data_IF_673488493784
#
_entry.id   IF_673488493784
#
_cell.length_a   1.000
_cell.length_b   1.000
_cell.length_c   1.000
_cell.angle_alpha   90.00
_cell.angle_beta   90.00
_cell.angle_gamma   90.00
#
_symmetry.space_group_name_H-M   'P 1'
#
loop_
_entity.id
_entity.type
_entity.pdbx_description
1 polymer ?
#
# COMPACT_ATOMS: atom_id res chain seq x y z
N UNK A 1 47.81 4.32 -24.49
CA UNK A 1 46.89 4.76 -24.90
C UNK A 1 45.38 3.28 -24.99
N UNK A 2 45.69 1.90 -24.54
CA UNK A 2 45.10 1.04 -24.34
C UNK A 2 44.37 0.86 -22.99
N UNK A 3 44.78 1.63 -22.12
CA UNK A 3 44.24 1.40 -20.72
C UNK A 3 43.23 2.62 -20.30
N UNK A 4 43.28 3.68 -20.92
CA UNK A 4 42.39 4.79 -20.92
C UNK A 4 41.19 4.30 -21.72
N UNK A 5 40.81 3.32 -22.63
CA UNK A 5 39.74 2.56 -23.41
C UNK A 5 39.32 1.39 -22.25
N UNK A 6 40.38 1.05 -21.48
CA UNK A 6 39.80 -0.09 -20.77
C UNK A 6 39.20 0.66 -19.18
N UNK A 7 39.57 1.44 -19.12
CA UNK A 7 39.22 2.25 -17.51
C UNK A 7 37.86 2.48 -18.38
N UNK A 8 37.70 3.24 -19.23
CA UNK A 8 36.36 3.82 -19.80
C UNK A 8 34.85 2.79 -19.73
N UNK A 9 35.49 1.76 -20.19
CA UNK A 9 34.81 0.36 -19.81
C UNK A 9 33.89 -0.37 -18.80
N UNK A 10 35.13 0.28 -17.98
CA UNK A 10 35.05 -0.51 -16.50
C UNK A 10 34.06 0.50 -15.72
N UNK A 11 33.78 2.26 -15.92
CA UNK A 11 33.39 2.96 -14.95
C UNK A 11 31.75 3.15 -16.43
N UNK A 12 31.37 2.78 -17.26
CA UNK A 12 30.26 2.46 -17.73
C UNK A 12 29.31 1.27 -17.31
N UNK A 13 30.28 0.16 -16.86
CA UNK A 13 29.26 -1.37 -16.22
C UNK A 13 29.25 -0.74 -14.64
N UNK A 14 29.41 0.28 -14.23
CA UNK A 14 29.21 0.78 -13.04
C UNK A 14 27.44 0.95 -12.33
N UNK A 15 27.14 1.27 -13.40
CA UNK A 15 25.93 2.24 -13.26
C UNK A 15 24.16 1.24 -13.64
N UNK A 16 24.75 -0.18 -13.60
CA UNK A 16 23.54 -1.09 -14.00
C UNK A 16 22.89 -2.21 -12.77
N UNK A 17 23.22 -1.49 -11.50
CA UNK A 17 22.62 -2.54 -10.31
C UNK A 17 21.57 -1.76 -8.93
N UNK A 18 20.86 -1.44 -10.11
CA UNK A 18 19.72 -1.11 -8.49
C UNK A 18 18.76 -2.09 -9.79
N UNK A 19 18.68 -3.66 -9.30
CA UNK A 19 17.84 -4.69 -8.98
C UNK A 19 17.12 -4.32 -8.73
N UNK A 20 15.47 -4.08 -8.85
CA UNK A 20 14.09 -3.31 -8.31
C UNK A 20 14.04 -5.42 -7.78
N UNK A 21 13.87 -5.68 -6.34
CA UNK A 21 13.52 -6.55 -6.03
C UNK A 21 11.72 -6.97 -5.97
N UNK A 22 11.55 -6.25 -6.64
CA UNK A 22 9.47 -6.21 -6.74
C UNK A 22 9.29 -7.71 -7.14
N UNK A 23 9.55 -8.22 -7.71
CA UNK A 23 9.49 -9.78 -8.05
C UNK A 23 9.00 -10.88 -6.94
N UNK A 24 10.37 -10.60 -6.00
CA UNK A 24 9.08 -11.37 -4.56
C UNK A 24 8.74 -10.72 -3.44
N UNK A 25 8.30 -9.63 -3.48
CA UNK A 25 7.41 -8.70 -3.07
C UNK A 25 6.10 -8.96 -3.38
N UNK A 26 5.56 -8.88 -4.80
CA UNK A 26 4.35 -8.71 -5.61
C UNK A 26 4.35 -10.63 -5.05
N UNK A 27 4.91 -11.40 -5.00
CA UNK A 27 4.68 -13.23 -4.88
C UNK A 27 4.40 -13.02 -3.35
N UNK A 28 5.07 -12.38 -2.39
CA UNK A 28 4.73 -12.77 -0.96
C UNK A 28 3.17 -11.80 -0.50
N UNK A 29 2.76 -10.74 -1.64
CA UNK A 29 1.82 -10.50 -1.25
C UNK A 29 0.51 -11.42 -1.83
N UNK A 30 0.84 -12.38 -3.24
CA UNK A 30 0.01 -12.88 -3.14
C UNK A 30 -0.03 -14.40 -2.52
N UNK A 31 0.81 -14.71 -1.88
CA UNK A 31 0.92 -15.52 -0.72
C UNK A 31 0.61 -15.36 0.12
N UNK A 32 0.45 -14.02 1.05
CA UNK A 32 -0.12 -13.43 1.63
C UNK A 32 -2.11 -13.59 1.67
N UNK A 33 -2.69 -13.28 1.11
CA UNK A 33 -4.00 -13.13 0.15
C UNK A 33 -4.65 -14.68 0.16
N UNK A 34 -3.31 -15.50 -0.51
CA UNK A 34 -4.08 -16.72 -0.47
C UNK A 34 -3.49 -17.25 0.77
N UNK A 35 -2.95 -17.22 2.08
CA UNK A 35 -3.23 -17.61 2.97
C UNK A 35 -4.54 -17.21 4.28
N UNK A 36 -5.00 -16.27 3.61
CA UNK A 36 -6.07 -15.48 4.23
C UNK A 36 -7.19 -16.13 4.05
N UNK A 37 -7.20 -16.71 2.39
CA UNK A 37 -8.26 -17.51 1.87
C UNK A 37 -8.33 -18.76 2.42
N UNK A 38 -7.20 -19.42 3.03
CA UNK A 38 -7.23 -20.88 3.58
C UNK A 38 -7.24 -20.59 5.12
N UNK A 39 -7.36 -19.47 5.49
CA UNK A 39 -7.72 -19.12 6.89
C UNK A 39 -6.55 -19.03 7.58
N UNK A 40 -5.39 -19.34 7.32
CA UNK A 40 -4.12 -19.35 7.74
C UNK A 40 -3.45 -17.94 8.09
N UNK A 41 -4.64 -17.04 9.09
CA UNK A 41 -4.48 -16.06 9.72
C UNK A 41 -2.86 -15.57 10.17
N UNK A 42 -2.23 -16.52 10.58
CA UNK A 42 -1.00 -16.45 11.31
C UNK A 42 0.14 -16.32 10.30
N UNK A 43 -0.18 -17.41 8.99
CA UNK A 43 1.05 -17.59 8.31
C UNK A 43 0.83 -16.06 7.23
N UNK A 44 -0.42 -15.58 7.07
CA UNK A 44 -0.42 -14.17 6.24
C UNK A 44 0.03 -13.24 7.10
N UNK A 45 -0.14 -12.89 8.57
CA UNK A 45 0.44 -11.81 8.88
C UNK A 45 1.76 -11.77 9.14
N UNK A 46 2.72 -12.86 9.53
CA UNK A 46 3.64 -13.30 9.42
C UNK A 46 4.13 -12.36 8.09
N UNK A 47 3.94 -12.78 6.96
CA UNK A 47 4.03 -12.50 5.70
C UNK A 47 4.04 -10.89 5.38
N UNK A 48 3.07 -9.96 5.89
CA UNK A 48 2.41 -8.90 6.16
C UNK A 48 3.54 -8.18 7.05
N UNK A 49 3.87 -8.89 8.23
CA UNK A 49 4.67 -8.18 9.13
C UNK A 49 6.32 -8.15 8.33
N UNK A 50 7.05 -9.10 7.66
CA UNK A 50 8.25 -9.22 6.94
C UNK A 50 8.08 -7.96 5.69
N UNK A 51 7.33 -8.05 5.32
CA UNK A 51 7.27 -7.34 4.06
C UNK A 51 7.48 -5.70 4.45
N UNK A 52 6.52 -5.44 5.88
CA UNK A 52 6.64 -4.09 6.10
C UNK A 52 8.09 -3.71 6.58
N UNK A 53 8.31 -4.85 6.86
CA UNK A 53 10.01 -4.84 7.71
C UNK A 53 10.82 -4.74 6.69
N UNK A 54 10.75 -5.29 5.49
CA UNK A 54 11.39 -4.85 4.02
C UNK A 54 11.09 -3.19 3.66
N UNK A 55 9.84 -2.89 3.68
CA UNK A 55 9.64 -1.55 3.62
C UNK A 55 9.91 -0.54 4.21
N UNK A 56 10.72 -0.64 5.77
CA UNK A 56 10.95 0.14 6.33
C UNK A 56 12.50 0.31 6.53
N UNK A 57 13.40 -0.53 6.06
CA UNK A 57 14.80 -0.72 5.71
C UNK A 57 14.80 -0.52 4.16
N UNK A 58 14.29 -0.17 3.53
CA UNK A 58 14.46 0.13 1.76
C UNK A 58 14.91 1.23 1.91
N UNK A 59 15.71 1.45 0.76
CA UNK A 59 16.39 2.71 0.47
C UNK A 59 14.99 3.87 -0.09
N UNK A 60 14.24 3.18 -0.81
CA UNK A 60 12.60 4.01 -0.76
C UNK A 60 11.64 2.89 -0.90
N UNK A 61 10.80 3.29 0.19
CA UNK A 61 9.45 2.51 0.07
C UNK A 61 8.39 2.87 -1.13
N UNK A 62 7.77 1.60 -1.16
CA UNK A 62 6.89 1.70 -2.37
C UNK A 62 5.76 1.69 -1.95
N UNK A 63 4.93 2.68 -2.60
CA UNK A 63 3.41 3.26 -2.15
C UNK A 63 2.38 2.07 -2.03
N UNK A 64 2.76 1.40 -3.17
CA UNK A 64 1.55 0.31 -3.70
C UNK A 64 1.36 -0.98 -3.07
N UNK A 65 3.47 -1.29 -2.50
CA UNK A 65 3.44 -2.14 -1.49
C UNK A 65 2.40 -2.04 -0.34
N UNK A 66 2.28 -0.35 0.31
CA UNK A 66 2.01 0.21 1.76
C UNK A 66 0.73 -0.45 1.50
N UNK A 67 0.23 0.40 -0.02
CA UNK A 67 -1.51 0.26 0.14
C UNK A 67 -2.13 -1.65 0.06
N UNK A 68 -1.63 -2.00 -0.62
CA UNK A 68 -1.57 -3.65 -0.32
C UNK A 68 -1.48 -4.22 0.83
N UNK A 69 -0.28 -4.06 1.76
CA UNK A 69 -0.59 -4.25 3.37
C UNK A 69 -1.36 -3.83 4.02
N UNK A 70 -2.09 -2.22 3.67
CA UNK A 70 -3.11 -1.66 4.36
C UNK A 70 -4.55 -2.49 4.37
N UNK A 71 -4.61 -3.10 3.37
CA UNK A 71 -5.52 -3.52 2.89
C UNK A 71 -5.61 -5.18 3.26
N UNK A 72 -4.12 -6.14 3.44
CA UNK A 72 -4.37 -7.14 4.05
C UNK A 72 -4.42 -7.05 5.75
N UNK A 73 -3.63 -6.43 6.40
CA UNK A 73 -4.29 -5.79 7.79
C UNK A 73 -5.47 -5.78 8.09
N UNK A 74 -6.30 -4.68 7.22
CA UNK A 74 -7.60 -4.61 7.38
C UNK A 74 -8.54 -6.28 7.52
N UNK A 75 -8.52 -6.71 6.20
CA UNK A 75 -8.99 -8.57 5.81
C UNK A 75 -8.20 -9.02 7.39
N UNK A 76 -7.51 -9.00 7.57
CA UNK A 76 -6.97 -9.57 8.94
C UNK A 76 -7.75 -9.40 9.96
N UNK A 77 -7.72 -8.00 10.14
CA UNK A 77 -8.90 -7.46 11.43
C UNK A 77 -9.93 -8.43 11.35
N UNK A 78 -10.57 -8.74 11.02
CA UNK A 78 -12.09 -9.06 10.86
C UNK A 78 -11.86 -11.18 11.95
N UNK A 79 -10.25 -11.12 12.03
CA UNK A 79 -10.84 -12.72 11.94
C UNK A 79 -9.63 -13.13 13.36
N UNK A 80 -8.12 -11.90 13.38
CA UNK A 80 -7.31 -12.08 14.49
C UNK A 80 -6.88 -10.71 15.00
N UNK A 81 -6.42 -10.49 16.22
CA UNK A 81 -5.46 -9.35 16.76
C UNK A 81 -6.05 -7.72 15.99
N UNK A 82 -7.62 -7.78 16.30
CA UNK A 82 -8.30 -6.61 15.42
C UNK A 82 -7.81 -5.76 15.67
N UNK A 83 -7.16 -5.08 17.53
CA UNK A 83 -6.77 -3.54 16.96
C UNK A 83 -5.54 -3.38 16.59
N UNK A 84 -4.65 -4.37 16.74
CA UNK A 84 -3.32 -4.23 16.33
C UNK A 84 -3.11 -4.36 14.57
N UNK A 85 -4.07 -4.86 14.07
CA UNK A 85 -4.01 -5.23 12.56
C UNK A 85 -4.60 -3.25 12.02
N UNK A 86 -5.61 -3.23 12.65
CA UNK A 86 -6.44 -2.00 12.28
C UNK A 86 -5.30 -1.16 12.53
N UNK A 87 -4.55 -0.84 13.72
CA UNK A 87 -3.64 0.03 13.69
C UNK A 87 -2.41 0.30 12.84
N UNK A 88 -2.05 -0.96 12.84
CA UNK A 88 -0.70 -1.00 11.49
C UNK A 88 -1.31 -1.21 9.94
N UNK A 89 -2.71 -1.37 9.50
CA UNK A 89 -3.16 -1.05 8.58
C UNK A 89 -3.33 0.69 7.95
N UNK A 90 -3.69 1.04 9.24
CA UNK A 90 -3.49 2.98 9.14
C UNK A 90 -2.08 2.94 9.43
N UNK A 91 -0.95 2.64 9.60
CA UNK A 91 -0.17 3.40 9.89
C UNK A 91 0.54 2.74 7.97
N UNK A 92 0.52 1.90 7.81
CA UNK A 92 0.53 1.61 6.38
C UNK A 92 0.23 2.57 4.98
N UNK A 93 -1.22 2.70 5.53
CA UNK A 93 -1.99 3.80 4.70
C UNK A 93 -1.63 4.78 4.92
N UNK A 94 -0.87 6.02 5.88
CA UNK A 94 -0.80 7.36 6.32
C UNK A 94 0.67 7.12 5.39
N UNK A 95 1.68 6.05 5.68
CA UNK A 95 2.81 5.90 4.86
C UNK A 95 3.07 5.65 3.67
N UNK A 96 1.90 4.77 2.76
CA UNK A 96 1.53 5.36 1.15
C UNK A 96 1.43 6.43 0.85
N UNK A 97 0.59 7.08 1.51
CA UNK A 97 0.22 8.64 0.90
C UNK A 97 1.61 9.44 1.31
N UNK A 98 2.04 9.05 2.60
CA UNK A 98 3.62 10.12 2.71
C UNK A 98 4.72 9.70 1.54
N UNK A 99 4.36 8.30 1.22
CA UNK A 99 5.73 7.91 0.04
C UNK A 99 5.25 8.51 -1.12
N UNK A 100 4.14 8.68 -1.70
CA UNK A 100 3.47 8.64 -3.60
C UNK A 100 2.06 8.95 -3.21
N UNK A 101 1.60 10.16 -3.08
CA UNK A 101 0.07 10.47 -2.78
C UNK A 101 -1.03 10.05 -4.50
N UNK A 102 -0.29 10.62 -5.23
CA UNK A 102 -0.99 9.92 -6.88
C UNK A 102 -0.51 8.54 -6.94
N UNK A 103 -0.08 7.84 -6.81
CA UNK A 103 0.46 6.22 -6.77
C UNK A 103 -0.93 5.62 -5.49
N UNK A 104 -0.70 6.29 -4.10
CA UNK A 104 -2.14 5.94 -3.21
C UNK A 104 -3.36 6.02 -3.70
N UNK A 105 -3.62 7.41 -4.16
CA UNK A 105 -4.99 7.70 -4.65
C UNK A 105 -5.42 6.30 -5.84
N UNK A 106 -4.27 6.45 -6.85
CA UNK A 106 -4.91 5.30 -7.52
C UNK A 106 -5.25 4.05 -7.36
N UNK A 107 -4.48 3.66 -6.74
CA UNK A 107 -4.69 2.13 -5.82
C UNK A 107 -6.03 2.48 -5.39
N UNK A 108 -5.95 3.05 -4.13
CA UNK A 108 -7.57 3.05 -3.59
C UNK A 108 -8.86 3.30 -4.11
N UNK A 109 -8.76 3.76 -5.18
CA UNK A 109 -9.87 4.44 -6.38
C UNK A 109 -10.13 3.25 -7.12
N UNK A 110 -9.13 2.25 -7.20
CA UNK A 110 -9.35 0.91 -7.83
C UNK A 110 -9.42 -0.48 -7.19
N UNK A 111 -9.90 -0.18 -5.68
CA UNK A 111 -9.95 -1.53 -4.72
C UNK A 111 -11.00 -1.92 -5.45
N UNK A 112 -11.46 -3.33 -5.46
CA UNK A 112 -12.52 -4.15 -5.45
C UNK A 112 -13.56 -4.08 -5.18
N UNK A 113 -14.20 -4.41 -5.72
CA UNK A 113 -16.34 -3.87 -4.54
C UNK A 113 -15.84 -4.72 -3.37
N UNK A 114 -16.02 -6.42 -3.31
CA UNK A 114 -15.83 -6.86 -2.28
C UNK A 114 -14.50 -6.09 -0.80
N UNK A 115 -13.74 -5.25 -1.44
CA UNK A 115 -13.26 -4.60 -0.17
C UNK A 115 -13.21 -3.45 0.36
N UNK A 116 -14.05 -2.85 -0.66
CA UNK A 116 -14.66 -1.60 -0.37
C UNK A 116 -15.27 -1.44 1.40
N UNK A 117 -15.90 -2.44 2.13
CA UNK A 117 -16.37 -2.00 3.21
C UNK A 117 -14.92 -2.15 4.18
N UNK A 118 -13.75 -2.50 4.01
CA UNK A 118 -12.71 -2.31 5.11
C UNK A 118 -11.49 -0.45 4.23
N UNK A 119 -11.87 -0.68 3.01
CA UNK A 119 -11.16 0.91 2.09
C UNK A 119 -11.82 1.90 3.11
N UNK A 120 -13.29 1.79 3.34
CA UNK A 120 -14.11 2.87 3.97
C UNK A 120 -14.13 2.79 5.21
N UNK A 121 -14.03 1.91 6.24
CA UNK A 121 -13.55 1.72 7.55
C UNK A 121 -12.24 2.23 7.67
N UNK A 122 -11.09 1.85 7.17
CA UNK A 122 -9.75 2.63 7.06
C UNK A 122 -9.43 3.78 6.74
N UNK A 123 -10.49 4.05 6.25
CA UNK A 123 -10.33 5.95 5.67
C UNK A 123 -10.63 6.61 7.22
N UNK A 124 -12.11 6.13 7.30
CA UNK A 124 -12.41 6.56 8.60
C UNK A 124 -12.13 6.59 9.55
N UNK A 125 -11.32 5.64 10.24
CA UNK A 125 -9.93 5.33 10.97
C UNK A 125 -9.03 6.95 11.11
N UNK A 126 -8.67 6.64 9.83
CA UNK A 126 -7.45 7.23 9.11
C UNK A 126 -7.74 8.78 10.00
N UNK A 127 -9.18 9.40 9.34
CA UNK A 127 -9.56 10.18 9.21
C UNK A 127 -9.97 11.09 11.16
N UNK A 128 -10.47 9.85 11.62
CA UNK A 128 -10.53 10.19 13.24
C UNK A 128 -9.65 10.56 13.74
N UNK A 129 -8.63 9.54 13.50
CA UNK A 129 -7.43 9.55 14.13
C UNK A 129 -5.98 10.73 13.86
N UNK A 130 -6.22 10.93 12.88
CA UNK A 130 -5.07 12.30 12.32
C UNK A 130 -5.48 13.03 12.90
N UNK A 131 -6.39 14.00 12.98
CA UNK A 131 -7.26 15.27 13.24
C UNK A 131 -6.45 16.30 11.85
N UNK A 132 -6.50 15.57 11.12
CA UNK A 132 -6.79 16.34 9.43
C UNK A 132 -8.01 16.86 9.60
N UNK A 133 -8.13 17.92 10.39
CA UNK A 133 -9.41 18.53 9.39
C UNK A 133 -9.19 18.96 7.82
N UNK A 134 -10.36 18.12 7.29
CA UNK A 134 -11.11 17.83 6.02
C UNK A 134 -10.57 19.33 4.92
N UNK A 135 -9.35 19.30 4.85
CA UNK A 135 -9.16 20.63 3.68
C UNK A 135 -8.95 19.66 2.56
N UNK A 136 -8.60 18.69 2.37
CA UNK A 136 -7.89 17.68 0.97
C UNK A 136 -8.75 16.30 0.74
N UNK A 137 -10.26 16.31 0.94
CA UNK A 137 -10.73 15.26 1.06
C UNK A 137 -12.18 15.89 0.16
N UNK A 138 -12.77 17.18 -0.03
CA UNK A 138 -13.56 17.74 0.08
C UNK A 138 -13.83 17.99 -1.16
N UNK A 139 -13.37 17.95 -2.44
CA UNK A 139 -13.53 18.16 -3.75
C UNK A 139 -14.30 16.99 -4.43
N UNK A 140 -14.67 15.86 -3.76
CA UNK A 140 -15.30 14.92 -4.83
C UNK A 140 -16.77 14.39 -3.61
N UNK A 141 -17.45 15.40 -3.11
CA UNK A 141 -19.17 14.80 -2.85
C UNK A 141 -20.06 15.96 -3.55
N UNK A 142 -19.64 16.39 -4.60
CA UNK A 142 -20.85 17.21 -5.11
C UNK A 142 -20.71 17.46 -6.39
N UNK A 143 -21.35 16.07 -7.17
CA UNK A 143 -21.77 16.55 -8.52
C UNK A 143 -22.65 15.09 -8.72
N UNK A 144 -23.59 14.94 -7.74
CA UNK A 144 -24.19 13.18 -7.83
C UNK A 144 -25.83 13.21 -7.45
N UNK A 145 -26.22 14.20 -7.30
CA UNK A 145 -27.76 14.09 -7.37
C UNK A 145 -28.40 15.58 -7.80
N UNK A 146 -28.71 15.25 -8.84
CA UNK A 146 -30.19 16.01 -9.34
C UNK A 146 -30.46 15.23 -10.57
N UNK A 147 -31.35 14.18 -10.60
CA UNK A 147 -32.16 13.28 -10.80
C UNK A 147 -33.58 14.35 -11.04
N UNK A 148 -33.98 14.52 -12.57
CA UNK A 148 -35.09 15.05 -12.80
C UNK A 148 -36.29 15.05 -11.66
N UNK A 149 -37.27 15.81 -11.43
CA UNK A 149 -38.42 15.75 -11.21
C UNK A 149 -39.41 16.44 -10.80
N UNK A 150 -40.58 17.24 -11.23
CA UNK A 150 -41.63 17.92 -10.51
C UNK A 150 -42.06 19.68 -9.93
N UNK A 151 -41.83 20.21 -11.02
CA UNK A 151 -42.73 20.83 -11.24
C UNK A 151 -43.05 22.47 -12.53
#
# INVERSE_FOLDING_TARGET
MKYHFLTWIITLLMLLTVACDNGSTRENLEHAELAIEQKDYQAARGICDNLREIQNHAETMDAVTLCNLSMLYMKLSDNTDREDNIGLARQCYIDAYSTDSAQAHEYYDHVPVEDLPHLSLLSSIVKSTTGIRAEAVEEYIDEGDSISGLN
#
